data_IF_754840501786
#
_entry.id   IF_754840501786
#
_cell.length_a   1.000
_cell.length_b   1.000
_cell.length_c   1.000
_cell.angle_alpha   90.00
_cell.angle_beta   90.00
_cell.angle_gamma   90.00
#
_symmetry.space_group_name_H-M   'P 1'
#
loop_
_entity.id
_entity.type
_entity.pdbx_description
1 polymer ?
#
# COMPACT_ATOMS: atom_id res chain seq x y z
N UNK A 1 -3.59 -9.27 13.78
CA UNK A 1 -4.86 -7.92 13.58
C UNK A 1 -4.40 -6.96 13.81
N UNK A 2 -2.71 -6.09 15.28
CA UNK A 2 -3.22 -4.67 15.18
C UNK A 2 -2.00 -4.65 13.89
N UNK A 3 -1.25 -4.84 13.35
CA UNK A 3 0.24 -4.96 12.21
C UNK A 3 -1.11 -4.36 11.39
N UNK A 4 -1.93 -5.17 10.84
CA UNK A 4 -2.83 -4.71 9.51
C UNK A 4 -3.36 -3.28 9.82
N UNK A 5 -3.94 -3.09 10.91
CA UNK A 5 -5.00 -1.93 11.32
C UNK A 5 -3.36 -0.55 11.51
N UNK A 6 -1.99 -0.91 11.98
CA UNK A 6 -1.04 0.11 12.19
C UNK A 6 -0.55 -0.03 10.55
N UNK A 7 -0.17 -0.76 9.68
CA UNK A 7 0.08 -0.49 8.21
C UNK A 7 -1.31 0.21 7.45
N UNK A 8 -2.36 -0.17 7.30
CA UNK A 8 -3.50 0.66 6.71
C UNK A 8 -3.90 2.07 7.50
N UNK A 9 -3.00 2.25 8.40
CA UNK A 9 -2.92 4.04 8.96
C UNK A 9 -2.03 4.52 8.27
N UNK A 10 -0.52 3.66 7.88
CA UNK A 10 0.61 4.09 7.12
C UNK A 10 0.14 4.49 6.10
N UNK A 11 -0.96 3.63 5.07
CA UNK A 11 -1.21 3.62 4.21
C UNK A 11 -2.18 5.31 3.73
N UNK A 12 -2.88 5.48 4.69
CA UNK A 12 -3.67 6.31 5.15
C UNK A 12 -3.11 8.03 4.77
N UNK A 13 -2.04 7.81 5.84
CA UNK A 13 -1.17 8.96 6.10
C UNK A 13 -0.01 9.51 4.61
N UNK A 14 -0.02 8.15 3.80
CA UNK A 14 0.77 8.32 2.82
C UNK A 14 0.33 9.54 2.11
N UNK A 15 1.11 10.23 1.49
CA UNK A 15 1.34 11.51 0.43
C UNK A 15 0.33 11.51 -0.60
N UNK A 16 -0.51 11.48 -1.21
CA UNK A 16 -1.15 11.73 -2.55
C UNK A 16 -1.88 10.40 -2.77
N UNK A 17 -2.18 9.24 -1.76
CA UNK A 17 -2.88 8.54 -1.66
C UNK A 17 -4.53 8.19 -1.28
N UNK A 18 -5.33 8.03 -1.56
CA UNK A 18 -6.70 7.81 -1.51
C UNK A 18 -7.22 6.68 -1.11
N UNK A 19 -8.18 6.27 -0.26
CA UNK A 19 -8.24 4.75 -0.06
C UNK A 19 -9.87 4.61 -0.80
N UNK A 20 -9.66 3.45 -1.63
CA UNK A 20 -11.10 3.29 -1.90
C UNK A 20 -11.87 2.28 -1.51
N UNK A 21 -11.30 1.55 -1.12
CA UNK A 21 -12.14 0.47 -0.59
C UNK A 21 -11.30 -0.28 0.95
N UNK A 22 -11.87 0.00 2.18
CA UNK A 22 -10.88 -0.51 3.61
C UNK A 22 -12.44 -1.60 4.32
N UNK A 23 -11.62 -2.54 4.62
CA UNK A 23 -12.62 -3.56 5.80
C UNK A 23 -11.71 -4.22 6.58
N UNK A 24 -11.91 -4.97 7.71
CA UNK A 24 -10.93 -5.70 8.21
C UNK A 24 -9.73 -6.37 8.16
N UNK A 25 -9.71 -6.62 6.72
CA UNK A 25 -8.87 -7.58 6.02
C UNK A 25 -8.54 -7.45 5.13
N UNK A 26 -8.96 -6.10 4.12
CA UNK A 26 -8.47 -5.61 2.71
C UNK A 26 -8.43 -4.33 2.88
N UNK A 27 -7.67 -3.31 2.16
CA UNK A 27 -7.41 -2.06 2.30
C UNK A 27 -6.76 -1.95 0.96
N UNK A 28 -7.50 -0.59 -0.44
CA UNK A 28 -7.47 -0.96 -1.57
C UNK A 28 -7.28 0.66 -1.39
N UNK A 29 -5.94 1.59 -1.88
CA UNK A 29 -5.54 2.59 -1.73
C UNK A 29 -5.23 2.82 -3.25
N UNK A 30 -5.31 4.01 -3.72
CA UNK A 30 -5.20 4.70 -5.31
C UNK A 30 -3.73 5.22 -5.07
N UNK A 31 -2.97 5.33 -5.24
CA UNK A 31 -1.99 6.34 -4.68
C UNK A 31 -1.44 7.20 -6.37
N UNK A 32 -1.01 8.43 -6.30
CA UNK A 32 -0.28 9.19 -7.48
C UNK A 32 0.32 9.76 -7.18
N UNK A 33 1.67 9.31 -8.47
CA UNK A 33 3.02 10.12 -8.62
C UNK A 33 3.04 11.48 -8.31
N UNK A 34 4.15 11.99 -7.47
CA UNK A 34 3.94 13.44 -7.84
C UNK A 34 4.57 14.38 -9.29
N UNK A 35 4.89 13.57 -9.95
CA UNK A 35 5.61 14.51 -11.21
C UNK A 35 5.33 14.40 -12.87
N UNK A 36 5.04 12.82 -12.31
CA UNK A 36 4.17 12.32 -13.74
C UNK A 36 2.73 11.75 -13.41
N UNK A 37 1.60 12.14 -12.54
CA UNK A 37 0.95 11.71 -13.06
C UNK A 37 0.41 10.27 -12.77
N UNK A 38 1.07 9.40 -12.65
CA UNK A 38 0.80 7.74 -12.76
C UNK A 38 0.02 7.41 -11.09
N UNK A 39 -0.98 6.75 -11.63
CA UNK A 39 -2.07 6.45 -10.57
C UNK A 39 -1.39 4.93 -10.64
N UNK A 40 -1.31 4.09 -9.18
CA UNK A 40 -0.87 2.69 -8.65
C UNK A 40 -1.53 2.05 -7.69
N UNK A 41 -2.67 1.19 -7.72
CA UNK A 41 -3.04 0.65 -6.62
C UNK A 41 -2.33 0.04 -5.82
N UNK A 42 -2.57 0.12 -4.66
CA UNK A 42 -1.61 -0.58 -3.59
C UNK A 42 -2.92 -0.94 -2.82
N UNK A 43 -2.89 -2.43 -2.32
CA UNK A 43 -3.40 -3.20 -1.73
C UNK A 43 -3.07 -3.86 -0.67
N UNK A 44 -3.73 -3.79 0.41
CA UNK A 44 -3.00 -4.73 1.84
C UNK A 44 -3.69 -6.00 1.91
N UNK A 45 -3.57 -7.08 2.25
CA UNK A 45 -4.76 -8.39 2.77
C UNK A 45 -4.45 -8.80 3.74
N UNK A 46 -4.65 -8.89 4.73
CA UNK A 46 -4.76 -9.59 5.75
C UNK A 46 -5.31 -10.88 5.92
N UNK A 47 -4.30 -12.12 5.49
CA UNK A 47 -4.54 -13.49 5.50
C UNK A 47 -4.26 -14.19 7.21
N UNK A 48 -5.52 -13.86 7.66
CA UNK A 48 -5.86 -14.65 8.81
C UNK A 48 -5.44 -15.95 9.16
N UNK A 49 -5.31 -16.61 8.32
CA UNK A 49 -5.38 -18.40 8.18
C UNK A 49 -3.81 -18.58 8.39
N UNK A 50 -3.20 -17.88 7.47
CA UNK A 50 -1.65 -18.14 7.69
C UNK A 50 -0.66 -17.07 8.59
N UNK A 51 -1.71 -16.23 9.22
CA UNK A 51 -1.06 -15.48 9.99
C UNK A 51 -0.50 -14.51 9.40
N UNK A 52 -0.57 -13.79 7.99
CA UNK A 52 0.23 -12.95 7.38
C UNK A 52 -0.40 -11.64 6.76
N UNK A 53 0.07 -10.65 6.19
CA UNK A 53 -0.24 -10.00 5.68
C UNK A 53 0.81 -9.60 4.06
N UNK A 54 -0.36 -9.79 3.07
CA UNK A 54 0.04 -9.62 2.15
C UNK A 54 -0.30 -7.78 1.53
N UNK A 55 1.01 -7.27 0.50
CA UNK A 55 0.85 -6.09 0.02
C UNK A 55 1.37 -6.04 -1.39
N UNK A 56 0.53 -5.43 -2.26
CA UNK A 56 0.63 -5.01 -3.47
C UNK A 56 0.79 -3.99 -4.32
N UNK A 57 1.51 -3.74 -4.87
CA UNK A 57 1.86 -2.75 -5.60
C UNK A 57 1.69 -2.10 -6.92
N UNK A 58 0.43 -2.20 -8.18
CA UNK A 58 0.58 -2.57 -9.35
C UNK A 58 0.02 -1.03 -9.89
N UNK A 59 1.08 -0.58 -11.16
CA UNK A 59 0.89 0.80 -11.71
C UNK A 59 -0.55 0.55 -12.99
N UNK A 60 -1.21 0.97 -12.66
CA UNK A 60 -2.31 1.26 -14.10
C UNK A 60 -2.10 1.96 -15.55
N UNK A 61 -0.47 2.14 -15.43
CA UNK A 61 0.01 2.71 -16.68
C UNK A 61 1.45 1.77 -16.68
N UNK A 62 1.41 1.29 -17.84
CA UNK A 62 3.04 0.06 -18.32
C UNK A 62 4.01 0.61 -17.96
N UNK A 63 5.26 0.41 -17.57
CA UNK A 63 6.74 0.28 -17.96
C UNK A 63 7.27 0.92 -17.42
N UNK A 64 8.31 0.91 -16.20
CA UNK A 64 8.71 2.05 -15.24
C UNK A 64 8.32 2.67 -14.55
N UNK A 65 7.93 2.92 -12.98
CA UNK A 65 7.81 3.42 -12.33
C UNK A 65 9.32 3.99 -11.28
N UNK A 66 10.39 3.77 -12.02
CA UNK A 66 11.62 4.00 -11.55
C UNK A 66 11.48 3.41 -9.91
N UNK A 67 11.16 2.50 -9.59
CA UNK A 67 11.25 1.99 -8.60
C UNK A 67 10.19 2.62 -7.50
N UNK A 68 9.51 3.29 -7.94
CA UNK A 68 8.50 3.95 -6.58
C UNK A 68 7.69 3.19 -5.96
N UNK A 69 7.19 2.10 -6.52
CA UNK A 69 6.14 0.98 -6.27
C UNK A 69 7.18 0.20 -4.75
N UNK A 70 8.49 -0.02 -5.32
CA UNK A 70 9.39 -0.87 -4.69
C UNK A 70 9.93 -0.39 -2.85
N UNK A 71 9.74 1.11 -3.33
CA UNK A 71 10.40 1.55 -2.29
C UNK A 71 8.91 2.25 -1.49
N UNK A 72 7.97 2.20 -1.88
CA UNK A 72 6.69 2.33 -1.25
C UNK A 72 6.47 0.76 -0.41
N UNK A 73 6.74 -0.48 -0.77
CA UNK A 73 6.43 -1.19 0.06
C UNK A 73 7.32 -1.77 1.24
N UNK A 74 8.98 -1.37 0.77
CA UNK A 74 10.11 -1.14 1.86
C UNK A 74 9.63 0.11 2.95
N UNK A 75 9.18 0.80 2.57
CA UNK A 75 8.76 1.79 3.92
C UNK A 75 7.57 1.58 4.39
N UNK A 76 6.52 0.48 4.11
CA UNK A 76 5.45 -0.21 4.73
C UNK A 76 6.50 -1.25 5.69
N UNK A 77 7.07 -1.44 5.82
CA UNK A 77 7.72 -2.76 6.35
C UNK A 77 8.77 -2.15 6.80
N UNK A 78 9.48 -1.17 6.83
CA UNK A 78 9.89 -0.48 8.34
C UNK A 78 9.40 0.29 8.87
N UNK A 79 8.07 0.15 8.73
CA UNK A 79 7.14 0.99 9.59
C UNK A 79 6.25 -0.16 10.76
N UNK A 80 6.37 -1.33 10.13
CA UNK A 80 5.79 -2.81 11.33
C UNK A 80 7.43 -2.57 11.97
N UNK A 81 8.65 -2.49 11.95
CA UNK A 81 9.91 -2.60 12.99
C UNK A 81 9.83 -1.70 14.24
N UNK A 82 9.32 -0.92 13.58
CA UNK A 82 9.60 0.35 14.59
C UNK A 82 8.37 0.42 16.04
#
# INVERSE_FOLDING_TARGET
>A
MNEFSKLSGLVQKSPRTVVMEQTETYLHAEASSAFFGFVDDLELFADRDNNRIQARSESRLGDSDLGVNAARLAALQSGLDS
#
